data_IF_866603007159
#
_entry.id   IF_866603007159
#
_cell.length_a   1.000
_cell.length_b   1.000
_cell.length_c   1.000
_cell.angle_alpha   90.00
_cell.angle_beta   90.00
_cell.angle_gamma   90.00
#
_symmetry.space_group_name_H-M   'P 1'
#
loop_
_entity.id
_entity.type
_entity.pdbx_description
1 polymer ?
#
# COMPACT_ATOMS: atom_id res chain seq x y z
N UNK A 1 -1.93 10.84 -15.04
CA UNK A 1 -1.97 9.82 -14.57
C UNK A 1 -2.28 9.77 -12.64
N UNK A 2 -3.18 8.97 -11.94
CA UNK A 2 -3.33 9.72 -10.89
C UNK A 2 -2.04 9.35 -10.11
N UNK A 3 -1.37 8.72 -9.63
CA UNK A 3 0.34 8.87 -8.54
C UNK A 3 1.00 10.05 -9.09
N UNK A 4 1.04 10.08 -10.37
CA UNK A 4 2.14 11.50 -11.09
C UNK A 4 1.33 12.52 -10.95
N UNK A 5 0.32 12.76 -10.45
CA UNK A 5 -1.48 14.08 -10.17
C UNK A 5 -0.64 13.90 -9.00
N UNK A 6 -0.61 13.10 -7.92
CA UNK A 6 -0.55 13.31 -6.25
C UNK A 6 0.82 14.11 -6.19
N UNK A 7 1.79 13.18 -6.91
CA UNK A 7 3.28 13.77 -6.31
C UNK A 7 3.43 15.23 -7.09
N UNK A 8 2.88 15.41 -7.84
CA UNK A 8 2.86 16.77 -8.35
C UNK A 8 2.09 17.98 -7.23
N UNK A 9 1.25 17.30 -6.25
CA UNK A 9 0.47 17.92 -5.07
C UNK A 9 -0.61 18.22 -5.82
N UNK A 10 -1.26 17.63 -6.83
CA UNK A 10 -2.88 17.91 -7.11
C UNK A 10 -3.66 17.10 -6.37
N UNK A 11 -4.48 18.01 -5.00
CA UNK A 11 -5.01 17.88 -4.00
C UNK A 11 -6.50 16.95 -4.41
N UNK A 12 -6.95 16.80 -5.73
CA UNK A 12 -7.63 15.53 -6.06
C UNK A 12 -7.74 14.15 -6.46
N UNK A 13 -6.08 14.46 -6.77
CA UNK A 13 -5.68 13.01 -6.76
C UNK A 13 -5.07 12.40 -5.41
N UNK A 14 -4.24 13.36 -4.45
CA UNK A 14 -4.25 13.10 -3.32
C UNK A 14 -5.37 12.19 -2.80
N UNK A 15 -6.25 13.04 -2.70
CA UNK A 15 -7.96 12.31 -1.89
C UNK A 15 -8.33 10.67 -2.57
N UNK A 16 -8.06 11.28 -3.99
CA UNK A 16 -8.18 9.65 -4.49
C UNK A 16 -7.67 8.46 -4.30
N UNK A 17 -6.57 8.59 -3.85
CA UNK A 17 -4.92 7.59 -3.66
C UNK A 17 -5.41 7.87 -2.16
N UNK A 18 -5.92 8.50 -1.31
CA UNK A 18 -6.37 8.21 0.27
C UNK A 18 -7.14 7.17 0.26
N UNK A 19 -8.50 7.15 -0.47
CA UNK A 19 -9.36 6.88 -0.61
C UNK A 19 -9.43 5.33 -0.80
N UNK A 20 -9.13 5.31 -2.04
CA UNK A 20 -8.58 3.78 -3.08
C UNK A 20 -7.24 3.02 -2.45
N UNK A 21 -6.54 3.38 -1.53
CA UNK A 21 -5.31 2.92 -1.54
C UNK A 21 -5.45 2.61 0.19
N UNK A 22 -5.08 4.04 0.88
CA UNK A 22 -4.65 3.90 2.68
C UNK A 22 -5.84 3.41 3.00
N UNK A 23 -7.28 4.07 3.07
CA UNK A 23 -8.30 3.69 3.88
C UNK A 23 -8.65 2.37 3.77
N UNK A 24 -8.70 1.52 2.90
CA UNK A 24 -9.10 0.32 2.83
C UNK A 24 -8.42 -0.45 3.99
N UNK A 25 -6.89 0.16 3.55
CA UNK A 25 -6.09 -0.75 4.40
C UNK A 25 -5.93 -0.48 5.61
N UNK A 26 -6.26 0.84 6.14
CA UNK A 26 -6.02 1.13 7.89
C UNK A 26 -7.47 0.21 8.01
N UNK A 27 -8.66 0.11 7.56
CA UNK A 27 -9.83 -0.24 7.95
C UNK A 27 -9.61 -1.59 8.35
N UNK A 28 -8.93 -2.82 7.42
CA UNK A 28 -8.60 -4.00 7.72
C UNK A 28 -7.82 -3.87 8.41
N UNK A 29 -7.65 -3.07 9.40
CA UNK A 29 -6.59 -3.22 10.37
C UNK A 29 -4.75 -3.48 10.05
N UNK A 30 -3.92 -3.04 10.73
CA UNK A 30 -2.55 -2.65 10.55
C UNK A 30 -1.61 -3.71 9.99
N UNK A 31 -2.13 -4.90 9.80
CA UNK A 31 -1.19 -5.70 9.53
C UNK A 31 -1.05 -5.55 7.54
N UNK A 32 -1.98 -5.61 6.91
CA UNK A 32 -2.00 -5.55 5.46
C UNK A 32 -1.48 -4.32 5.57
N UNK A 33 -1.45 -2.93 5.88
CA UNK A 33 -0.37 -1.85 5.54
C UNK A 33 1.51 -2.44 5.70
N UNK A 34 1.57 -3.08 7.29
CA UNK A 34 2.62 -3.73 7.49
C UNK A 34 3.43 -4.22 6.42
N UNK A 35 2.38 -5.52 5.75
CA UNK A 35 3.22 -6.45 5.15
C UNK A 35 3.38 -5.62 3.62
N UNK A 36 2.73 -4.73 3.26
CA UNK A 36 3.14 -3.82 1.92
C UNK A 36 4.10 -3.35 1.98
N UNK A 37 4.69 -2.61 3.57
CA UNK A 37 5.63 -1.98 3.51
C UNK A 37 6.84 -2.78 3.56
N UNK A 38 6.96 -4.17 4.34
CA UNK A 38 7.76 -5.23 3.93
C UNK A 38 8.07 -5.69 2.82
N UNK A 39 6.97 -5.64 2.17
CA UNK A 39 6.91 -6.33 0.94
C UNK A 39 8.03 -5.82 0.02
N UNK A 40 8.00 -4.34 -0.03
CA UNK A 40 8.29 -2.89 -0.73
C UNK A 40 9.46 -3.23 -0.28
N UNK A 41 10.20 -2.84 0.71
CA UNK A 41 11.55 -3.34 1.21
C UNK A 41 12.41 -4.15 0.90
N UNK A 42 11.64 -5.42 0.67
CA UNK A 42 12.28 -6.80 0.53
C UNK A 42 12.42 -6.96 -0.81
N UNK A 43 12.36 -5.79 -2.03
CA UNK A 43 11.98 -5.49 -3.27
C UNK A 43 11.56 -6.52 -4.09
N UNK A 44 9.63 -7.18 -3.60
CA UNK A 44 9.16 -7.50 -3.52
C UNK A 44 9.52 -9.21 -3.39
N UNK A 45 10.69 -9.38 -2.90
CA UNK A 45 11.03 -11.08 -1.99
C UNK A 45 10.35 -11.36 -1.02
N UNK A 46 9.45 -12.50 -1.57
CA UNK A 46 8.21 -13.29 -1.03
C UNK A 46 9.06 -13.94 0.56
N UNK A 47 10.08 -14.38 -0.12
CA UNK A 47 10.91 -14.78 1.67
C UNK A 47 11.39 -14.14 2.56
N UNK A 48 11.82 -12.74 2.20
CA UNK A 48 12.53 -12.13 2.91
C UNK A 48 11.17 -10.85 3.48
N UNK A 49 10.12 -10.59 2.81
CA UNK A 49 9.02 -10.23 3.54
C UNK A 49 8.62 -11.23 4.72
N UNK A 50 8.61 -12.42 4.70
CA UNK A 50 7.85 -13.03 5.69
C UNK A 50 8.88 -12.97 6.66
N UNK A 51 10.31 -13.52 6.33
CA UNK A 51 11.38 -13.33 7.78
C UNK A 51 10.94 -11.88 8.36
N UNK A 52 11.03 -10.78 7.79
CA UNK A 52 10.87 -9.86 8.53
C UNK A 52 9.93 -9.48 9.39
N UNK A 53 8.50 -10.02 8.82
CA UNK A 53 7.58 -10.47 9.70
C UNK A 53 6.92 -11.36 10.86
N UNK A 54 7.89 -12.55 10.69
CA UNK A 54 7.90 -13.68 11.65
C UNK A 54 6.75 -14.22 11.00
N UNK A 55 6.32 -14.32 9.97
CA UNK A 55 5.31 -15.07 9.45
C UNK A 55 5.50 -16.09 8.06
N UNK A 56 5.02 -17.18 8.03
CA UNK A 56 4.75 -17.67 7.03
C UNK A 56 4.71 -17.15 5.44
N UNK A 57 5.75 -17.77 4.38
CA UNK A 57 5.48 -17.20 3.75
C UNK A 57 3.52 -17.16 2.95
N UNK A 58 3.01 -18.37 2.82
CA UNK A 58 1.28 -18.39 2.92
C UNK A 58 0.50 -17.14 3.41
N UNK A 59 1.02 -16.65 4.72
CA UNK A 59 0.41 -15.57 5.36
C UNK A 59 1.08 -14.51 4.20
N UNK A 60 1.58 -14.08 3.81
CA UNK A 60 2.08 -12.55 2.89
C UNK A 60 1.65 -12.96 1.73
N UNK A 61 1.50 -14.01 1.00
CA UNK A 61 0.72 -14.44 0.00
C UNK A 61 -1.06 -14.16 0.43
N UNK A 62 -1.52 -14.53 1.34
CA UNK A 62 -3.00 -14.37 1.64
C UNK A 62 -3.01 -13.20 1.69
N UNK A 63 -2.03 -12.29 2.43
CA UNK A 63 -1.85 -10.75 2.79
C UNK A 63 -2.22 -9.81 1.82
N UNK A 64 -1.50 -9.86 0.58
CA UNK A 64 -1.29 -9.34 -0.79
C UNK A 64 -2.54 -9.68 -1.69
N UNK A 65 -3.00 -11.12 -1.35
CA UNK A 65 -4.85 -10.79 -1.92
C UNK A 65 -5.68 -10.35 -1.99
N UNK A 66 -5.42 -10.19 -0.12
CA UNK A 66 -6.77 -9.08 0.56
C UNK A 66 -6.24 -7.68 -0.23
N UNK A 67 -4.94 -7.37 -0.11
CA UNK A 67 -4.62 -5.87 -0.46
C UNK A 67 -5.09 -5.88 -1.54
N UNK A 68 -4.86 -6.54 -2.73
CA UNK A 68 -5.08 -6.74 -4.26
C UNK A 68 -6.87 -6.70 -4.18
N UNK A 69 -7.68 -7.74 -3.28
CA UNK A 69 -9.03 -7.74 -2.92
C UNK A 69 -9.97 -5.64 -2.69
N UNK A 70 -9.06 -5.77 -1.47
CA UNK A 70 -9.26 -4.26 -1.16
C UNK A 70 -9.27 -2.56 -2.12
N UNK A 71 -7.97 -2.97 -2.98
CA UNK A 71 -7.42 -1.62 -3.71
C UNK A 71 -7.98 -1.61 -4.99
N UNK A 72 -7.81 -2.66 -5.49
CA UNK A 72 -8.21 -3.30 -6.57
C UNK A 72 -6.52 -3.36 -7.54
N UNK A 73 -5.41 -3.25 -6.92
CA UNK A 73 -4.09 -3.35 -7.02
C UNK A 73 -3.11 -4.59 -6.39
N UNK A 74 -2.72 -4.86 -7.39
CA UNK A 74 -1.69 -6.02 -7.28
C UNK A 74 -0.29 -5.74 -7.27
N UNK A 75 0.18 -6.22 -5.67
CA UNK A 75 1.55 -5.46 -5.29
C UNK A 75 2.82 -5.91 -6.22
N UNK A 76 2.45 -6.98 -6.98
CA UNK A 76 3.55 -8.00 -7.85
C UNK A 76 3.60 -7.53 -9.42
N UNK A 77 2.61 -6.18 -10.03
CA UNK A 77 2.43 -5.73 -10.81
C UNK A 77 3.10 -4.71 -10.82
N UNK A 78 4.04 -3.81 -11.65
CA UNK A 78 4.98 -2.60 -11.31
C UNK A 78 4.24 -1.12 -11.92
N UNK A 79 3.16 -1.64 -12.33
CA UNK A 79 2.19 0.10 -12.21
C UNK A 79 1.46 0.11 -11.21
N UNK A 80 0.67 -1.11 -10.57
CA UNK A 80 -0.11 -1.36 -9.28
C UNK A 80 0.63 -0.78 -8.43
N UNK A 81 2.15 -1.68 -8.11
CA UNK A 81 3.33 -0.95 -7.01
C UNK A 81 3.52 0.51 -6.78
N UNK A 82 3.74 1.00 -8.19
CA UNK A 82 3.62 2.29 -8.02
C UNK A 82 2.69 2.94 -7.11
N UNK A 83 1.48 2.76 -7.65
CA UNK A 83 0.53 3.42 -7.29
C UNK A 83 0.43 2.99 -5.57
N UNK A 84 0.49 1.97 -5.36
CA UNK A 84 0.32 1.58 -3.63
C UNK A 84 1.68 2.02 -3.17
N UNK A 85 2.48 2.39 -3.38
CA UNK A 85 3.30 2.81 -3.08
C UNK A 85 3.44 4.63 -2.92
N UNK A 86 2.88 5.30 -4.05
CA UNK A 86 2.17 6.43 -3.88
C UNK A 86 1.72 6.54 -2.80
N UNK A 87 0.13 6.10 -2.99
CA UNK A 87 -0.87 6.02 -2.04
C UNK A 87 -0.72 6.20 -0.58
N UNK A 88 0.00 5.30 0.01
CA UNK A 88 0.91 5.22 1.22
C UNK A 88 2.00 6.05 1.91
N UNK A 89 2.73 6.63 1.02
CA UNK A 89 3.36 7.72 1.25
C UNK A 89 2.82 9.09 1.35
N UNK A 90 1.54 9.31 0.52
CA UNK A 90 0.54 10.68 0.08
C UNK A 90 -0.34 10.61 1.37
N UNK A 91 -1.10 9.24 1.47
CA UNK A 91 -2.08 9.06 2.97
C UNK A 91 -1.75 9.00 4.29
N UNK A 92 -0.45 8.54 4.09
CA UNK A 92 0.55 9.08 5.64
C UNK A 92 0.43 10.27 5.75
N UNK A 93 1.34 10.92 4.63
CA UNK A 93 1.86 12.11 4.71
C UNK A 93 0.20 13.27 5.28
N UNK A 94 -0.97 13.12 4.70
CA UNK A 94 -2.04 13.48 5.08
C UNK A 94 -2.69 13.31 6.25
N UNK A 95 -2.13 12.06 6.87
CA UNK A 95 -2.53 11.62 8.19
C UNK A 95 -1.84 12.52 9.13
N UNK A 96 -1.12 12.53 8.97
CA UNK A 96 0.41 13.48 9.97
C UNK A 96 0.08 14.38 10.04
N UNK A 97 -0.88 15.40 9.44
CA UNK A 97 -1.28 16.69 8.71
C UNK A 97 -2.89 16.86 9.49
N UNK A 98 -3.36 15.68 9.89
CA UNK A 98 -4.32 15.52 10.41
C UNK A 98 -5.71 16.03 9.65
N UNK A 99 -5.31 15.56 8.49
CA UNK A 99 -6.68 15.80 7.19
C UNK A 99 -7.22 14.34 6.69
N UNK A 100 -7.04 13.78 7.99
CA UNK A 100 -7.92 11.75 7.77
C UNK A 100 -7.68 11.36 8.87
#
# INVERSE_FOLDING_TARGET
>A
MLPERALTGDPEAERQLVEQVLRPLTEAGGALEQTLDAYFEAGGALASCARQLFVHPNTVRYRLRRIADLTGRAAGNPRDALVLRVGLAVGRLARARGLW
#
